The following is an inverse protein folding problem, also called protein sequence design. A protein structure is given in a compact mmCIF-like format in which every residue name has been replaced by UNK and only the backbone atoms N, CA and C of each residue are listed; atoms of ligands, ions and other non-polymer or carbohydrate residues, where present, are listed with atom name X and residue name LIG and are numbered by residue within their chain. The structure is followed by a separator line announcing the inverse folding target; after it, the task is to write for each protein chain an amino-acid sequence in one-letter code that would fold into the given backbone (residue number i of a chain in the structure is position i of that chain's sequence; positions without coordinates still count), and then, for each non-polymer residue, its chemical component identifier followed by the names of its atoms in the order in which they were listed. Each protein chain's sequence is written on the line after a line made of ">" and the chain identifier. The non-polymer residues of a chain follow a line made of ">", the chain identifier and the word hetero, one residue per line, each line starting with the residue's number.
data_IF_356073005643
#
_entry.id   IF_356073005643
#
_cell.length_a   1.000
_cell.length_b   1.000
_cell.length_c   1.000
_cell.angle_alpha   90.00
_cell.angle_beta   90.00
_cell.angle_gamma   90.00
#
_symmetry.space_group_name_H-M   'P 1'
#
loop_
_entity.id
_entity.type
_entity.pdbx_description
1 polymer ?
#
# COMPACT_ATOMS: atom_id res chain seq x y z
N UNK A 1 37.45 1.92 43.75
CA UNK A 1 35.60 1.81 43.58
C UNK A 1 34.98 3.57 42.86
N UNK A 2 35.84 4.58 43.85
CA UNK A 2 35.51 5.99 43.84
C UNK A 2 36.26 6.72 42.24
N UNK A 3 37.48 5.99 41.88
CA UNK A 3 37.91 6.48 40.66
C UNK A 3 37.19 5.86 39.34
N UNK A 4 36.34 4.76 39.54
CA UNK A 4 35.61 4.36 38.33
C UNK A 4 34.09 4.63 38.03
N UNK A 5 33.66 5.53 39.53
CA UNK A 5 32.42 6.12 39.67
C UNK A 5 32.41 7.45 39.13
N UNK A 6 33.62 8.35 38.86
CA UNK A 6 34.18 9.54 38.41
C UNK A 6 34.21 9.28 36.92
N UNK A 7 34.86 8.16 36.27
CA UNK A 7 34.86 7.90 35.09
C UNK A 7 33.22 7.54 34.20
N UNK A 8 32.95 6.96 35.06
CA UNK A 8 31.11 6.41 34.58
C UNK A 8 30.54 7.90 34.18
N UNK A 9 30.54 8.57 35.23
CA UNK A 9 29.99 10.02 35.39
C UNK A 9 30.45 11.01 34.54
N UNK A 10 31.86 11.30 33.85
CA UNK A 10 32.06 11.59 32.65
C UNK A 10 31.44 11.27 31.54
N UNK A 11 31.59 9.81 30.86
CA UNK A 11 31.19 9.13 30.32
C UNK A 11 29.73 9.68 29.65
N UNK A 12 28.67 9.75 30.66
CA UNK A 12 27.10 9.92 30.94
C UNK A 12 27.13 11.46 30.88
N UNK A 13 27.75 12.32 31.08
CA UNK A 13 27.88 13.46 30.73
C UNK A 13 27.89 13.91 29.69
N UNK A 14 29.00 13.26 28.45
CA UNK A 14 29.37 13.38 27.41
C UNK A 14 28.23 12.76 26.59
N UNK A 15 27.65 12.06 26.27
CA UNK A 15 26.59 11.39 25.91
C UNK A 15 25.05 11.98 26.08
N UNK A 16 25.17 13.04 26.96
CA UNK A 16 24.00 14.36 27.17
C UNK A 16 24.47 14.85 26.60
N UNK A 17 25.57 15.70 26.23
CA UNK A 17 25.72 16.98 25.10
C UNK A 17 25.93 17.07 23.74
N UNK A 18 24.88 15.60 23.16
CA UNK A 18 25.12 15.51 21.76
C UNK A 18 23.55 15.40 21.30
N UNK A 19 22.70 15.71 22.51
CA UNK A 19 21.07 15.77 22.02
C UNK A 19 20.65 17.36 22.77
N UNK A 20 21.18 18.51 21.58
CA UNK A 20 21.47 19.70 21.69
C UNK A 20 21.40 20.07 20.01
N UNK A 21 20.63 19.37 19.42
CA UNK A 21 19.90 20.82 18.31
C UNK A 21 18.70 20.20 17.88
N UNK A 22 17.50 20.79 19.00
CA UNK A 22 16.33 21.01 19.13
C UNK A 22 16.43 22.21 17.67
N UNK A 23 16.57 21.69 17.00
CA UNK A 23 15.84 22.40 15.80
C UNK A 23 14.57 22.37 15.80
N UNK A 24 13.59 23.03 16.53
CA UNK A 24 11.98 23.53 16.30
C UNK A 24 12.24 24.34 15.37
N UNK A 25 12.35 23.53 14.17
CA UNK A 25 11.87 24.35 12.99
C UNK A 25 10.76 24.98 13.19
N UNK A 26 10.72 26.02 12.82
CA UNK A 26 9.26 26.99 12.09
C UNK A 26 8.82 25.86 11.30
N UNK A 27 7.58 24.86 11.48
CA UNK A 27 6.42 24.28 10.40
C UNK A 27 6.37 25.53 9.55
N UNK A 28 7.04 25.54 8.47
CA UNK A 28 6.22 26.00 7.53
C UNK A 28 5.20 25.69 7.55
N UNK A 29 4.24 26.42 6.98
CA UNK A 29 2.56 25.89 6.16
C UNK A 29 3.07 24.61 5.03
N UNK A 30 2.26 23.68 5.24
CA UNK A 30 2.17 22.45 4.62
C UNK A 30 2.11 23.08 3.21
N UNK A 31 2.67 22.49 1.90
CA UNK A 31 2.32 22.83 0.93
C UNK A 31 0.80 22.00 0.49
N UNK A 32 0.21 22.54 0.45
CA UNK A 32 -1.42 21.94 0.26
C UNK A 32 -1.57 20.94 -1.17
N UNK A 33 -1.37 19.74 -1.88
CA UNK A 33 -1.58 19.43 -2.78
C UNK A 33 -2.82 18.51 -2.85
N UNK A 34 -3.33 19.14 -4.21
CA UNK A 34 -4.36 18.20 -4.13
C UNK A 34 -4.51 17.25 -5.23
N UNK A 35 -4.49 16.04 -5.59
CA UNK A 35 -4.71 14.83 -6.68
C UNK A 35 -5.87 14.54 -7.27
N UNK A 36 -5.63 14.26 -8.46
CA UNK A 36 -7.16 14.04 -9.07
C UNK A 36 -7.48 12.69 -8.59
N UNK A 37 -6.34 11.61 -8.30
CA UNK A 37 -6.87 10.36 -8.73
C UNK A 37 -6.50 9.79 -7.00
N UNK A 38 -6.94 8.91 -6.46
CA UNK A 38 -6.59 8.39 -4.55
C UNK A 38 -4.99 7.67 -5.56
N UNK A 39 -5.17 6.94 -6.71
CA UNK A 39 -3.58 6.04 -7.14
C UNK A 39 -2.33 7.10 -6.93
N UNK A 40 -2.68 8.70 -7.11
CA UNK A 40 -1.46 8.80 -7.18
C UNK A 40 -0.68 9.57 -5.92
N UNK A 41 -1.65 9.98 -4.99
CA UNK A 41 -1.85 10.27 -3.53
C UNK A 41 -0.72 9.71 -3.20
N UNK A 42 -0.01 7.86 -3.16
CA UNK A 42 0.97 7.22 -2.20
C UNK A 42 2.25 8.17 -3.09
N UNK A 43 2.22 8.55 -4.38
CA UNK A 43 3.49 8.33 -5.14
C UNK A 43 3.72 10.35 -4.75
N UNK A 44 2.60 10.97 -4.42
CA UNK A 44 3.05 12.63 -4.27
C UNK A 44 3.70 12.46 -2.37
N UNK A 45 3.14 11.88 -1.92
CA UNK A 45 3.08 11.94 -0.37
C UNK A 45 4.35 11.59 -0.04
N UNK A 46 5.11 10.20 -0.90
CA UNK A 46 5.97 9.81 -0.34
C UNK A 46 7.71 10.31 -1.18
N UNK A 47 7.16 11.29 -1.80
CA UNK A 47 8.45 12.43 -2.35
C UNK A 47 8.10 13.28 -1.72
N UNK A 48 6.97 14.55 -1.23
CA UNK A 48 7.06 15.35 -0.64
C UNK A 48 6.96 15.11 0.55
N UNK A 49 6.86 13.88 1.74
CA UNK A 49 7.57 13.74 2.78
C UNK A 49 6.01 14.50 3.99
N UNK A 50 7.01 14.75 5.01
CA UNK A 50 6.37 15.82 6.03
C UNK A 50 6.05 17.03 5.83
N UNK A 51 6.23 17.81 4.00
CA UNK A 51 5.92 18.94 3.75
C UNK A 51 4.33 19.44 3.34
N UNK A 52 4.25 18.22 2.77
CA UNK A 52 2.99 18.09 1.99
C UNK A 52 1.55 17.66 2.49
N UNK A 53 0.61 18.85 2.56
CA UNK A 53 -0.77 17.64 3.02
C UNK A 53 -1.19 17.63 1.58
N UNK A 54 -1.88 16.05 0.85
CA UNK A 54 -2.51 15.35 0.27
C UNK A 54 -3.70 15.12 0.44
N UNK A 55 -4.45 15.43 -0.40
CA UNK A 55 -5.76 15.29 -0.40
C UNK A 55 -5.97 14.60 -2.14
N UNK A 56 -7.21 13.89 -2.29
CA UNK A 56 -8.17 13.20 -3.40
C UNK A 56 -9.46 14.14 -3.80
N UNK A 57 -9.66 14.51 -4.81
CA UNK A 57 -10.65 15.06 -5.79
C UNK A 57 -11.82 13.88 -5.94
N UNK A 58 -11.02 12.59 -6.32
CA UNK A 58 -11.90 11.36 -6.94
C UNK A 58 -12.11 10.53 -5.29
N UNK A 59 -13.32 10.62 -4.69
CA UNK A 59 -13.22 9.54 -3.62
C UNK A 59 -12.62 8.16 -3.53
N UNK A 60 -12.35 7.38 -2.84
CA UNK A 60 -11.60 5.91 -2.83
C UNK A 60 -12.59 5.08 -3.68
N UNK A 61 -12.21 4.27 -4.26
CA UNK A 61 -13.51 3.22 -4.86
C UNK A 61 -14.33 3.83 -5.98
N UNK A 62 -14.43 5.28 -6.29
CA UNK A 62 -15.28 5.68 -6.79
C UNK A 62 -14.58 5.59 -8.58
N UNK A 63 -15.88 5.86 -9.50
CA UNK A 63 -15.39 5.71 -10.87
C UNK A 63 -15.11 6.87 -11.58
N UNK A 64 -13.30 7.60 -12.01
CA UNK A 64 -13.50 8.76 -12.85
C UNK A 64 -13.96 8.99 -14.01
N UNK A 65 -14.38 7.76 -14.51
CA UNK A 65 -15.47 8.31 -15.59
C UNK A 65 -17.27 9.08 -15.29
N UNK A 66 -17.67 8.62 -14.77
CA UNK A 66 -19.26 8.52 -14.31
C UNK A 66 -19.01 9.60 -12.73
N UNK A 67 -18.06 10.36 -12.23
CA UNK A 67 -17.18 11.87 -11.63
C UNK A 67 -17.87 12.99 -11.59
N UNK A 68 -18.42 13.61 -10.77
CA UNK A 68 -18.66 15.11 -11.13
C UNK A 68 -18.13 16.24 -9.65
N UNK A 69 -17.19 17.00 -10.41
CA UNK A 69 -17.09 17.29 -9.11
C UNK A 69 -18.34 18.41 -7.88
N UNK A 70 -17.72 17.95 -6.83
CA UNK A 70 -18.95 18.63 -5.98
C UNK A 70 -18.52 20.00 -5.23
N UNK A 71 -19.78 20.96 -5.31
CA UNK A 71 -18.96 22.38 -4.38
C UNK A 71 -18.39 22.28 -3.44
N UNK A 72 -18.16 21.43 -2.49
CA UNK A 72 -17.24 21.17 -1.49
C UNK A 72 -15.86 20.46 -1.85
N UNK A 73 -15.81 19.89 -2.96
CA UNK A 73 -14.43 19.48 -3.60
C UNK A 73 -13.79 20.89 -4.16
N UNK A 74 -14.63 21.88 -5.07
CA UNK A 74 -14.43 22.72 -5.77
C UNK A 74 -13.73 23.93 -4.93
N UNK A 75 -14.34 23.82 -3.45
CA UNK A 75 -13.74 24.81 -2.51
C UNK A 75 -12.24 24.14 -1.78
N UNK A 76 -12.69 22.68 -1.83
CA UNK A 76 -11.24 22.55 -0.96
C UNK A 76 -9.91 22.83 -2.28
N UNK A 77 -10.42 22.53 -3.13
CA UNK A 77 -9.41 22.72 -5.04
C UNK A 77 -8.88 24.40 -4.79
N UNK A 78 -9.84 25.39 -4.32
CA UNK A 78 -9.49 26.66 -3.91
C UNK A 78 -8.34 27.19 -3.24
N UNK A 79 -7.88 26.09 -2.02
CA UNK A 79 -6.61 26.94 -1.45
C UNK A 79 -5.50 25.86 -1.78
N UNK A 80 -5.42 24.67 -2.92
CA UNK A 80 -4.68 23.87 -3.59
C UNK A 80 -3.40 25.27 -3.96
N UNK A 81 -2.00 24.78 -3.26
CA UNK A 81 -0.74 25.07 -3.94
C UNK A 81 -0.76 24.27 -5.35
N UNK A 82 -1.27 23.10 -5.53
CA UNK A 82 -0.70 22.59 -6.92
C UNK A 82 -1.47 21.39 -6.87
N UNK A 83 -2.18 20.88 -7.73
CA UNK A 83 -2.61 20.40 -8.52
C UNK A 83 -1.88 19.09 -9.21
N UNK A 84 -2.12 17.80 -8.82
CA UNK A 84 -1.64 16.72 -10.23
C UNK A 84 -2.73 16.23 -10.29
N UNK A 85 -3.13 15.82 -11.73
CA UNK A 85 -3.95 15.82 -12.49
C UNK A 85 -3.13 14.19 -13.65
N UNK A 86 -4.26 13.18 -13.87
CA UNK A 86 -3.89 12.23 -14.68
C UNK A 86 -3.62 12.46 -15.90
N UNK A 87 -4.62 13.02 -16.60
CA UNK A 87 -4.84 13.62 -17.69
C UNK A 87 -6.36 13.94 -17.91
N UNK A 88 -5.77 15.27 -17.65
CA UNK A 88 -6.88 16.63 -18.53
C UNK A 88 -7.67 16.42 -19.49
N UNK A 89 -7.26 16.23 -20.79
CA UNK A 89 -7.41 16.16 -21.49
C UNK A 89 -8.48 14.61 -21.92
N UNK A 90 -8.15 13.79 -21.25
CA UNK A 90 -8.92 12.33 -20.62
C UNK A 90 -10.29 12.19 -19.90
N UNK A 91 -9.97 12.98 -18.54
CA UNK A 91 -10.70 12.50 -17.87
C UNK A 91 -11.87 14.18 -17.18
N UNK A 92 -12.66 13.98 -17.98
CA UNK A 92 -14.06 15.27 -18.48
C UNK A 92 -13.63 16.01 -16.62
N UNK A 93 -13.70 15.34 -15.68
CA UNK A 93 -13.84 16.22 -14.62
C UNK A 93 -12.51 17.01 -14.08
N UNK A 94 -11.11 16.61 -14.80
CA UNK A 94 -10.00 17.61 -14.72
C UNK A 94 -9.95 18.24 -15.62
N UNK A 95 -10.49 17.92 -16.77
CA UNK A 95 -10.97 19.19 -17.44
C UNK A 95 -11.49 20.36 -17.00
N UNK A 96 -13.12 20.19 -16.07
CA UNK A 96 -13.48 20.82 -15.36
C UNK A 96 -12.77 21.67 -14.66
N UNK A 97 -12.12 20.92 -13.57
CA UNK A 97 -10.50 21.56 -12.22
C UNK A 97 -9.99 22.44 -13.36
N UNK A 98 -9.46 22.13 -14.35
CA UNK A 98 -8.57 23.02 -14.66
C UNK A 98 -9.00 24.20 -15.34
N UNK A 99 -10.44 24.09 -16.11
CA UNK A 99 -10.86 25.41 -16.59
C UNK A 99 -11.57 26.14 -15.31
N UNK A 100 -11.71 26.06 -13.83
CA UNK A 100 -12.18 26.75 -13.01
C UNK A 100 -10.51 26.99 -12.58
N UNK A 101 -9.85 26.62 -12.35
CA UNK A 101 -8.68 26.78 -11.53
C UNK A 101 -7.36 27.23 -12.23
N UNK A 102 -7.40 28.05 -13.40
CA UNK A 102 -6.25 28.12 -14.35
C UNK A 102 -5.00 28.60 -13.81
N UNK A 103 -5.05 29.23 -12.85
CA UNK A 103 -3.90 29.89 -12.19
C UNK A 103 -3.30 29.22 -11.01
N UNK A 104 -3.50 27.63 -11.07
CA UNK A 104 -3.51 27.24 -9.76
C UNK A 104 -2.22 26.31 -10.61
N UNK A 105 -0.76 26.22 -10.24
CA UNK A 105 -0.27 25.04 -11.14
C UNK A 105 -0.26 23.75 -10.81
N UNK A 106 -0.31 23.14 -12.16
CA UNK A 106 -0.73 21.81 -12.72
C UNK A 106 0.31 20.97 -12.48
N UNK A 107 0.60 19.56 -12.28
CA UNK A 107 1.23 18.61 -12.83
C UNK A 107 0.25 17.84 -13.72
N UNK A 108 0.64 17.88 -15.05
CA UNK A 108 -0.81 16.72 -16.05
C UNK A 108 -0.04 15.62 -17.07
N UNK A 109 -0.56 14.99 -17.71
CA UNK A 109 0.74 14.03 -18.43
C UNK A 109 1.22 14.94 -19.33
N UNK A 110 1.26 15.94 -20.08
CA UNK A 110 2.49 16.08 -20.61
C UNK A 110 3.99 16.07 -20.21
N UNK A 111 4.09 16.87 -18.71
CA UNK A 111 5.09 17.06 -18.06
C UNK A 111 5.22 15.54 -17.35
N UNK A 112 5.26 14.63 -17.03
CA UNK A 112 4.87 13.27 -16.94
C UNK A 112 5.68 12.57 -18.29
N UNK A 113 5.26 12.81 -19.52
CA UNK A 113 5.45 12.10 -20.50
C UNK A 113 6.87 13.15 -20.93
N UNK A 114 6.87 15.04 -20.58
CA UNK A 114 8.32 15.34 -20.45
C UNK A 114 9.29 14.58 -19.65
N UNK A 115 9.07 13.63 -18.46
CA UNK A 115 9.62 13.24 -17.60
C UNK A 115 10.17 11.53 -17.81
N UNK A 116 9.35 10.99 -19.10
CA UNK A 116 9.74 9.44 -19.48
C UNK A 116 8.49 9.15 -19.05
N UNK A 117 7.35 9.43 -18.69
CA UNK A 117 6.30 8.73 -18.86
C UNK A 117 5.79 8.22 -19.86
N UNK A 118 5.28 7.06 -19.97
CA UNK A 118 4.75 6.23 -21.75
C UNK A 118 3.13 5.94 -22.11
N UNK A 119 2.76 5.94 -22.86
CA UNK A 119 1.49 5.89 -23.23
C UNK A 119 1.66 4.65 -24.03
N UNK A 120 1.53 3.07 -23.88
CA UNK A 120 1.90 1.89 -24.24
C UNK A 120 1.12 1.87 -25.10
N UNK A 121 1.18 0.67 -26.41
CA UNK A 121 0.12 0.28 -26.93
C UNK A 121 -0.22 -0.86 -26.68
N UNK A 122 -1.84 -1.47 -26.77
CA UNK A 122 -2.04 -2.31 -26.33
C UNK A 122 -3.42 -2.69 -27.63
N UNK A 123 -4.45 -3.98 -27.35
CA UNK A 123 -4.94 -4.82 -28.25
C UNK A 123 -5.92 -3.49 -28.24
N UNK A 124 -6.11 -2.79 -29.76
CA UNK A 124 -7.38 -1.67 -29.71
C UNK A 124 -6.85 -0.40 -29.37
N UNK A 125 -5.26 -0.26 -28.47
CA UNK A 125 -4.87 1.35 -28.43
C UNK A 125 -3.68 1.12 -28.84
N UNK A 126 -3.57 2.70 -29.79
CA UNK A 126 -2.22 2.60 -29.84
C UNK A 126 -1.28 3.46 -28.59
N UNK A 127 -2.37 4.37 -28.44
CA UNK A 127 -1.71 5.41 -26.77
C UNK A 127 -2.88 4.93 -25.83
N UNK A 128 -2.50 3.87 -24.95
CA UNK A 128 -3.10 4.08 -23.64
C UNK A 128 -3.24 4.35 -22.74
N UNK A 129 -4.16 5.10 -22.64
CA UNK A 129 -4.21 6.57 -21.28
C UNK A 129 -4.65 6.13 -20.24
N UNK A 130 -5.69 5.06 -20.08
CA UNK A 130 -6.23 4.37 -19.08
C UNK A 130 -5.15 3.23 -18.32
N UNK A 131 -5.24 3.79 -16.93
CA UNK A 131 -4.17 3.20 -15.70
C UNK A 131 -2.71 3.75 -16.17
N UNK A 132 -1.98 4.52 -16.62
CA UNK A 132 -0.91 4.33 -17.24
C UNK A 132 -0.26 4.62 -15.86
N UNK A 133 -0.55 5.50 -15.33
CA UNK A 133 -0.05 5.73 -13.43
C UNK A 133 0.63 4.48 -12.61
N UNK A 134 -0.07 3.74 -12.84
CA UNK A 134 0.22 2.06 -12.27
C UNK A 134 1.01 1.09 -12.97
N UNK A 135 1.86 1.91 -13.54
CA UNK A 135 2.89 1.40 -14.33
C UNK A 135 4.05 2.02 -13.31
N UNK A 136 5.28 0.96 -12.87
CA UNK A 136 5.95 1.73 -12.30
C UNK A 136 6.89 2.69 -12.84
N UNK A 137 7.64 2.52 -14.21
CA UNK A 137 8.20 3.70 -14.77
C UNK A 137 7.63 4.81 -14.60
N UNK A 138 6.26 4.78 -15.50
CA UNK A 138 5.25 5.96 -15.16
C UNK A 138 5.15 6.81 -13.71
N UNK A 139 4.99 5.97 -12.49
CA UNK A 139 4.74 6.13 -11.14
C UNK A 139 6.58 6.90 -10.66
N UNK A 140 7.19 6.58 -11.58
CA UNK A 140 8.89 7.39 -11.36
C UNK A 140 8.82 8.87 -12.04
N UNK A 141 7.97 8.43 -13.46
CA UNK A 141 8.06 10.06 -13.59
C UNK A 141 7.25 11.15 -13.43
N UNK A 142 6.25 10.46 -12.50
CA UNK A 142 5.42 11.29 -11.62
C UNK A 142 6.25 11.84 -10.78
N UNK A 143 7.22 11.05 -10.02
CA UNK A 143 7.67 10.91 -8.88
C UNK A 143 8.64 12.46 -9.31
N UNK A 144 9.66 12.57 -10.49
CA UNK A 144 10.03 13.06 -10.41
C UNK A 144 9.67 14.83 -10.97
N UNK A 145 8.41 14.79 -12.07
CA UNK A 145 7.67 15.95 -12.29
C UNK A 145 7.39 16.73 -10.76
N UNK A 146 6.57 15.70 -9.93
CA UNK A 146 6.30 16.38 -8.64
C UNK A 146 7.50 16.97 -8.05
N UNK A 147 8.55 15.97 -7.68
CA UNK A 147 9.41 17.04 -7.13
C UNK A 147 10.25 18.01 -7.34
N UNK A 148 10.46 18.02 -9.01
CA UNK A 148 10.71 19.22 -9.77
C UNK A 148 9.61 20.22 -9.81
N UNK A 149 8.22 20.19 -9.60
CA UNK A 149 7.24 21.37 -9.46
C UNK A 149 7.33 21.95 -7.87
N UNK A 150 7.69 20.90 -7.10
CA UNK A 150 7.28 21.04 -5.13
C UNK A 150 8.70 21.98 -4.86
N UNK A 151 9.64 21.56 -5.50
CA UNK A 151 10.74 22.29 -5.27
C UNK A 151 10.87 24.09 -6.36
N UNK A 152 10.13 24.36 -6.70
CA UNK A 152 9.60 25.66 -7.58
C UNK A 152 8.96 26.43 -6.46
N UNK A 153 8.10 25.35 -5.75
CA UNK A 153 6.99 26.24 -4.33
C UNK A 153 7.45 26.73 -3.67
N UNK A 154 8.26 25.36 -2.99
CA UNK A 154 8.91 25.17 -1.42
C UNK A 154 10.15 24.95 -1.81
N UNK A 155 11.17 26.27 -2.10
CA UNK A 155 12.70 25.94 -2.43
C UNK A 155 13.63 25.72 -1.12
N UNK A 156 12.83 26.18 -0.11
CA UNK A 156 13.80 25.73 1.35
C UNK A 156 13.55 24.31 1.70
N UNK A 157 12.72 23.67 1.38
CA UNK A 157 12.83 22.25 1.39
C UNK A 157 13.28 20.91 0.26
N UNK A 158 13.96 21.65 -1.09
CA UNK A 158 14.30 21.03 -2.32
C UNK A 158 15.00 19.75 -2.06
N UNK A 159 16.36 20.43 -1.22
CA UNK A 159 17.04 19.06 -0.51
C UNK A 159 16.26 17.74 -0.28
N UNK A 160 15.59 17.94 0.77
CA UNK A 160 14.31 16.92 0.89
C UNK A 160 13.68 16.08 0.03
N UNK A 161 12.98 17.06 -0.63
CA UNK A 161 12.56 16.41 -2.06
C UNK A 161 13.26 15.86 -2.73
N UNK A 162 14.54 16.08 -3.06
CA UNK A 162 15.57 15.39 -3.93
C UNK A 162 15.62 14.41 -2.96
N UNK A 163 16.11 13.75 -2.05
CA UNK A 163 16.53 12.91 -1.03
C UNK A 163 15.13 11.81 -0.83
N UNK A 164 13.75 12.23 -0.92
CA UNK A 164 12.72 11.51 -0.98
C UNK A 164 12.53 10.87 -2.19
N UNK A 165 12.46 11.23 -3.33
CA UNK A 165 12.73 11.21 -4.92
C UNK A 165 13.76 10.07 -5.03
N UNK A 166 14.97 10.07 -4.00
CA UNK A 166 16.28 9.19 -4.68
C UNK A 166 15.75 7.60 -3.91
N UNK A 167 15.24 8.24 -2.59
CA UNK A 167 14.88 6.89 -1.95
C UNK A 167 13.44 5.82 -2.77
N UNK A 168 12.29 6.68 -2.79
CA UNK A 168 11.54 6.28 -3.99
C UNK A 168 11.62 5.56 -4.99
N UNK A 169 12.82 6.16 -5.78
CA UNK A 169 13.59 5.24 -6.59
C UNK A 169 14.15 3.98 -6.59
N UNK A 170 14.81 4.39 -5.68
CA UNK A 170 15.97 2.75 -5.05
C UNK A 170 14.59 1.96 -5.00
N UNK A 171 13.56 2.21 -4.49
CA UNK A 171 12.02 1.03 -4.17
C UNK A 171 11.61 0.58 -5.01
N UNK A 172 11.27 1.69 -6.17
CA UNK A 172 10.96 1.73 -7.79
C UNK A 172 12.06 0.74 -8.60
N UNK A 173 12.76 0.08 -7.97
CA UNK A 173 14.19 -0.48 -8.59
C UNK A 173 14.36 -1.83 -8.24
N UNK A 174 13.82 -2.04 -6.81
CA UNK A 174 13.61 -3.49 -6.40
C UNK A 174 12.31 -3.48 -6.51
N UNK A 175 11.27 -3.32 -6.31
CA UNK A 175 10.07 -3.51 -7.13
C UNK A 175 9.97 -4.20 -8.75
N UNK A 176 10.65 -3.50 -9.49
CA UNK A 176 11.15 -4.10 -10.57
C UNK A 176 11.84 -5.30 -10.67
N UNK A 177 13.24 -5.31 -10.30
CA UNK A 177 13.97 -6.78 -10.01
C UNK A 177 13.14 -7.60 -9.20
N UNK A 178 12.09 -7.49 -8.46
CA UNK A 178 11.05 -8.86 -7.52
C UNK A 178 10.72 -8.86 -8.64
N UNK A 179 9.77 -8.41 -9.46
CA UNK A 179 8.74 -8.64 -10.26
C UNK A 179 9.14 -8.92 -11.05
N UNK A 180 10.46 -8.69 -11.68
CA UNK A 180 11.30 -9.78 -12.48
C UNK A 180 11.79 -11.27 -12.42
N UNK A 181 11.77 -11.33 -11.36
CA UNK A 181 12.19 -12.66 -10.20
C UNK A 181 11.05 -13.23 -10.27
N UNK A 182 9.79 -12.51 -9.96
CA UNK A 182 9.00 -13.57 -9.55
C UNK A 182 8.38 -14.48 -10.89
N UNK A 183 7.69 -13.04 -12.30
CA UNK A 183 7.76 -13.96 -13.14
C UNK A 183 8.59 -15.17 -13.82
N UNK A 184 9.72 -14.81 -13.55
CA UNK A 184 10.56 -15.55 -14.12
C UNK A 184 10.28 -17.30 -13.06
N UNK A 185 10.37 -16.90 -11.68
CA UNK A 185 9.82 -18.41 -10.87
C UNK A 185 8.52 -18.72 -11.40
N UNK A 186 7.60 -18.12 -12.11
CA UNK A 186 6.52 -18.36 -12.22
C UNK A 186 6.09 -18.83 -13.91
N UNK A 187 7.20 -18.55 -14.65
CA UNK A 187 7.13 -18.52 -15.92
C UNK A 187 5.78 -18.10 -16.63
N UNK A 188 5.81 -16.63 -15.91
CA UNK A 188 4.68 -15.74 -16.57
C UNK A 188 5.44 -14.96 -17.77
N UNK A 189 6.37 -14.52 -17.67
CA UNK A 189 7.20 -13.83 -18.67
C UNK A 189 6.83 -13.89 -20.60
N UNK A 190 6.27 -13.16 -20.41
CA UNK A 190 5.75 -13.21 -22.45
C UNK A 190 4.44 -14.30 -22.29
N UNK A 191 3.69 -14.87 -21.27
CA UNK A 191 2.67 -15.58 -21.19
C UNK A 191 1.44 -14.24 -21.41
N UNK A 192 0.28 -14.15 -22.31
CA UNK A 192 -0.60 -13.84 -22.86
C UNK A 192 -1.65 -14.04 -21.66
N UNK A 193 -2.42 -12.78 -21.36
CA UNK A 193 -3.57 -12.26 -20.80
C UNK A 193 -4.52 -11.94 -21.44
N UNK A 194 -5.84 -12.01 -21.28
CA UNK A 194 -6.84 -10.99 -21.38
C UNK A 194 -7.10 -9.76 -20.38
N UNK A 195 -7.21 -8.61 -20.75
CA UNK A 195 -7.13 -7.83 -20.05
C UNK A 195 -8.70 -7.43 -20.01
N UNK A 196 -10.00 -7.44 -18.76
CA UNK A 196 -11.38 -7.18 -18.84
C UNK A 196 -11.32 -5.50 -19.43
N UNK A 197 -10.64 -4.40 -18.70
CA UNK A 197 -10.79 -3.27 -19.04
C UNK A 197 -9.24 -2.87 -19.55
N UNK A 198 -8.69 -1.61 -20.47
CA UNK A 198 -7.41 -1.39 -20.79
C UNK A 198 -6.83 -0.41 -19.41
N UNK A 199 -7.44 -0.19 -18.61
CA UNK A 199 -6.34 0.29 -17.36
C UNK A 199 -5.50 -1.02 -16.64
N UNK A 200 -5.73 -2.02 -16.93
CA UNK A 200 -5.04 -3.54 -15.89
C UNK A 200 -3.90 -4.04 -16.72
N UNK A 201 -3.67 -3.10 -18.03
CA UNK A 201 -3.15 -3.79 -19.26
C UNK A 201 -1.26 -3.29 -18.61
N UNK A 202 -1.49 -2.00 -17.96
CA UNK A 202 0.06 -1.81 -16.94
C UNK A 202 0.43 -2.69 -16.03
N UNK A 203 -0.83 -3.12 -15.23
CA UNK A 203 -0.27 -4.12 -14.26
C UNK A 203 -0.06 -4.92 -14.40
N UNK A 204 -0.18 -5.80 -15.62
CA UNK A 204 -0.02 -7.08 -16.48
C UNK A 204 1.77 -7.08 -16.55
N UNK A 205 2.02 -5.67 -17.64
CA UNK A 205 3.12 -5.75 -17.92
C UNK A 205 4.16 -5.21 -17.28
N UNK A 206 3.80 -5.06 -16.13
CA UNK A 206 4.61 -4.99 -14.66
C UNK A 206 5.33 -6.23 -14.40
N UNK A 207 4.21 -7.69 -14.61
CA UNK A 207 5.14 -8.77 -14.37
C UNK A 207 5.31 -8.99 -15.49
N UNK A 208 5.30 -8.69 -16.47
CA UNK A 208 5.95 -9.09 -18.12
C UNK A 208 5.58 -9.79 -18.73
N UNK A 209 4.26 -10.31 -18.93
CA UNK A 209 3.25 -10.24 -19.04
C UNK A 209 2.85 -9.40 -20.31
N UNK A 210 2.51 -10.42 -21.11
CA UNK A 210 1.23 -9.57 -22.56
C UNK A 210 0.03 -9.68 -22.38
N UNK A 211 -0.22 -8.62 -22.92
CA UNK A 211 -1.81 -8.21 -22.91
C UNK A 211 -2.42 -8.46 -24.23
N UNK A 212 -3.15 -9.87 -24.70
CA UNK A 212 -3.29 -10.71 -26.24
C UNK A 212 -4.54 -9.68 -26.58
N UNK A 213 -5.50 -9.65 -25.51
CA UNK A 213 -7.00 -8.80 -26.05
C UNK A 213 -7.33 -8.03 -25.10
N UNK A 214 -8.22 -7.18 -25.20
CA UNK A 214 -8.99 -6.36 -23.98
C UNK A 214 -10.29 -6.64 -24.39
N UNK A 215 -11.15 -6.90 -23.20
CA UNK A 215 -12.83 -7.41 -23.26
C UNK A 215 -13.47 -6.08 -23.69
N UNK A 216 -13.48 -5.16 -22.46
CA UNK A 216 -14.43 -4.01 -22.51
C UNK A 216 -13.71 -2.59 -22.75
N UNK A 217 -13.87 -2.15 -24.13
CA UNK A 217 -13.31 -0.65 -24.66
C UNK A 217 -14.00 -0.07 -23.44
N UNK A 218 -13.45 0.52 -22.60
CA UNK A 218 -14.00 1.44 -21.66
C UNK A 218 -15.20 2.75 -22.60
N UNK A 219 -16.13 3.34 -21.49
CA UNK A 219 -17.29 3.91 -22.74
C UNK A 219 -18.58 3.35 -23.48
N UNK A 220 -17.77 2.40 -24.03
CA UNK A 220 -19.30 1.53 -24.90
C UNK A 220 -19.78 0.54 -24.40
N UNK A 221 -19.47 0.10 -23.03
CA UNK A 221 -20.28 -1.19 -22.24
C UNK A 221 -20.53 -2.10 -22.97
N UNK A 222 -20.21 -2.49 -23.93
CA UNK A 222 -20.00 -3.48 -24.85
C UNK A 222 -19.25 -4.21 -25.82
N UNK A 223 -19.66 -5.38 -25.74
CA UNK A 223 -18.32 -5.65 -26.07
C UNK A 223 -18.98 -6.37 -27.34
N UNK A 224 -18.19 -6.27 -28.50
CA UNK A 224 -18.94 -6.87 -30.06
C UNK A 224 -19.10 -8.61 -29.66
N UNK A 225 -19.57 -9.30 -30.44
CA UNK A 225 -20.43 -10.75 -29.79
C UNK A 225 -19.16 -11.59 -30.71
N UNK A 226 -18.69 -11.39 -31.91
CA UNK A 226 -17.30 -11.69 -31.97
C UNK A 226 -16.39 -11.80 -31.01
N UNK A 227 -16.07 -10.17 -30.62
CA UNK A 227 -14.62 -10.21 -29.97
C UNK A 227 -14.59 -11.20 -29.01
N UNK A 228 -15.73 -11.41 -28.00
CA UNK A 228 -15.69 -12.35 -27.02
C UNK A 228 -15.96 -13.77 -27.62
N UNK A 229 -15.70 -14.23 -28.56
CA UNK A 229 -15.96 -15.41 -29.00
C UNK A 229 -14.37 -15.85 -29.60
N UNK A 230 -14.00 -14.37 -30.12
CA UNK A 230 -12.34 -14.52 -30.56
C UNK A 230 -11.21 -15.05 -29.04
N UNK A 231 -11.95 -14.40 -27.96
CA UNK A 231 -11.45 -14.19 -26.89
C UNK A 231 -11.61 -15.58 -26.21
N UNK A 232 -12.47 -16.23 -25.87
CA UNK A 232 -13.45 -17.35 -25.90
C UNK A 232 -12.33 -18.50 -26.15
N UNK A 233 -11.95 -18.81 -27.84
CA UNK A 233 -11.37 -19.49 -28.24
C UNK A 233 -9.93 -19.33 -28.05
N UNK A 234 -9.39 -18.34 -27.68
CA UNK A 234 -7.91 -17.96 -27.18
C UNK A 234 -7.66 -18.20 -26.11
N UNK A 235 -8.92 -18.43 -24.76
CA UNK A 235 -8.98 -18.81 -23.64
C UNK A 235 -8.82 -20.48 -23.59
N UNK A 236 -9.99 -21.06 -24.85
CA UNK A 236 -9.69 -22.30 -24.51
C UNK A 236 -8.42 -23.17 -25.29
N UNK A 237 -8.30 -22.61 -26.23
CA UNK A 237 -6.69 -23.41 -27.22
C UNK A 237 -5.44 -23.15 -25.96
N UNK A 238 -5.56 -22.70 -24.84
CA UNK A 238 -4.90 -22.03 -23.95
C UNK A 238 -3.39 -20.60 -24.61
N UNK A 239 -3.98 -20.30 -25.67
CA UNK A 239 -3.31 -18.87 -25.79
C UNK A 239 -3.35 -17.78 -25.05
N UNK A 240 -4.59 -17.63 -24.11
CA UNK A 240 -4.29 -16.78 -23.42
C UNK A 240 -4.43 -18.04 -21.70
N UNK A 241 -3.56 -17.39 -20.72
CA UNK A 241 -3.34 -18.06 -19.63
C UNK A 241 -4.73 -17.83 -18.46
N UNK A 242 -5.20 -16.51 -18.71
CA UNK A 242 -6.09 -16.22 -17.65
C UNK A 242 -7.15 -14.97 -18.18
N UNK A 243 -7.71 -14.41 -17.64
CA UNK A 243 -8.49 -13.24 -17.39
C UNK A 243 -8.21 -12.02 -16.19
N UNK A 244 -7.49 -10.94 -16.63
CA UNK A 244 -7.13 -9.95 -15.59
C UNK A 244 -8.34 -8.86 -15.41
N UNK A 245 -8.78 -8.88 -13.93
CA UNK A 245 -9.83 -7.74 -14.10
C UNK A 245 -9.59 -7.23 -12.89
N UNK A 246 -10.37 -5.52 -12.43
CA UNK A 246 -10.49 -4.83 -11.51
C UNK A 246 -11.32 -5.60 -10.28
N UNK A 247 -10.76 -5.77 -9.66
CA UNK A 247 -11.80 -6.02 -8.02
C UNK A 247 -13.00 -5.35 -7.97
N UNK A 248 -12.72 -4.26 -8.11
CA UNK A 248 -13.77 -3.29 -7.84
C UNK A 248 -15.35 -3.61 -8.85
N UNK A 249 -14.66 -3.88 -10.54
CA UNK A 249 -15.63 -4.26 -10.97
C UNK A 249 -16.06 -5.98 -11.66
N UNK A 250 -15.90 -6.65 -10.50
CA UNK A 250 -16.20 -7.87 -10.36
C UNK A 250 -17.47 -8.22 -9.95
N UNK A 251 -18.92 -7.31 -9.65
CA UNK A 251 -19.99 -7.39 -9.74
C UNK A 251 -20.34 -6.44 -11.04
N UNK A 252 -19.77 -6.04 -11.68
CA UNK A 252 -19.89 -5.27 -12.69
C UNK A 252 -19.80 -5.94 -14.39
N UNK A 253 -20.73 -5.53 -15.57
CA UNK A 253 -20.18 -6.42 -17.08
C UNK A 253 -18.63 -6.87 -17.11
N UNK A 254 -17.87 -5.96 -17.02
CA UNK A 254 -16.45 -6.81 -16.84
C UNK A 254 -16.51 -7.79 -15.87
N UNK A 255 -16.59 -7.98 -14.79
CA UNK A 255 -16.63 -9.25 -14.00
C UNK A 255 -17.45 -10.16 -14.53
N UNK A 256 -18.86 -9.94 -14.79
CA UNK A 256 -19.84 -10.54 -15.59
C UNK A 256 -19.20 -11.79 -16.47
N UNK A 257 -19.12 -10.73 -17.24
CA UNK A 257 -18.24 -11.51 -18.44
C UNK A 257 -17.01 -12.43 -18.18
N UNK A 258 -16.12 -11.87 -17.64
CA UNK A 258 -14.47 -12.41 -17.50
C UNK A 258 -15.61 -13.75 -16.43
N UNK A 259 -16.50 -13.53 -15.16
CA UNK A 259 -16.93 -15.12 -14.88
C UNK A 259 -17.71 -16.05 -16.09
N UNK A 260 -17.94 -15.40 -16.97
CA UNK A 260 -18.75 -16.13 -17.85
C UNK A 260 -17.77 -16.87 -18.87
N UNK A 261 -17.01 -16.25 -18.80
CA UNK A 261 -15.92 -16.85 -20.27
C UNK A 261 -15.03 -17.88 -19.27
N UNK A 262 -14.61 -17.72 -18.08
CA UNK A 262 -13.63 -18.54 -16.99
C UNK A 262 -14.74 -20.03 -16.95
N UNK A 263 -16.09 -19.95 -16.99
CA UNK A 263 -16.93 -20.99 -16.39
C UNK A 263 -16.86 -22.19 -18.27
N UNK A 264 -17.02 -20.80 -19.53
CA UNK A 264 -17.10 -21.57 -20.58
C UNK A 264 -15.89 -22.04 -21.11
N UNK A 265 -14.14 -21.87 -20.58
CA UNK A 265 -13.57 -22.10 -21.32
C UNK A 265 -12.31 -22.80 -20.19
N UNK A 266 -12.80 -22.72 -18.63
CA UNK A 266 -12.14 -23.30 -17.52
C UNK A 266 -10.89 -22.31 -16.99
N UNK A 267 -10.60 -21.31 -17.81
CA UNK A 267 -9.38 -20.22 -17.77
C UNK A 267 -10.02 -19.29 -16.05
N UNK A 268 -8.67 -19.09 -15.32
CA UNK A 268 -9.47 -18.82 -14.17
C UNK A 268 -9.42 -17.06 -14.80
N UNK A 269 -10.22 -16.43 -13.59
CA UNK A 269 -10.18 -15.36 -13.45
C UNK A 269 -9.63 -14.67 -11.94
N UNK A 270 -8.15 -13.76 -12.71
CA UNK A 270 -7.41 -13.18 -11.37
C UNK A 270 -7.85 -11.36 -11.36
N UNK A 271 -8.45 -11.31 -10.00
CA UNK A 271 -8.57 -9.87 -9.58
C UNK A 271 -7.50 -9.04 -9.05
N UNK A 272 -7.47 -7.92 -9.28
CA UNK A 272 -6.34 -7.23 -9.13
C UNK A 272 -6.62 -5.44 -8.91
N UNK A 273 -5.91 -4.98 -8.03
CA UNK A 273 -6.42 -3.67 -7.59
C UNK A 273 -5.96 -2.75 -9.06
N UNK A 274 -6.92 -1.97 -8.99
CA UNK A 274 -6.54 -0.74 -9.65
C UNK A 274 -7.39 0.52 -10.09
N UNK A 275 -8.25 0.47 -8.31
CA UNK A 275 -8.20 1.54 -7.40
C UNK A 275 -8.01 1.61 -6.35
N UNK A 276 -7.66 2.49 -5.72
CA UNK A 276 -6.81 2.87 -4.24
C UNK A 276 -8.08 2.41 -3.62
N UNK A 277 -8.64 1.73 -2.51
CA UNK A 277 -9.70 1.29 -1.64
C UNK A 277 -9.73 2.42 -0.42
N UNK A 278 -8.60 2.82 -0.04
CA UNK A 278 -8.42 3.27 1.25
C UNK A 278 -7.12 4.21 1.17
N UNK A 279 -7.31 5.73 1.99
CA UNK A 279 -6.70 6.34 1.66
C UNK A 279 -5.10 6.49 2.33
N UNK A 280 -4.82 5.14 2.53
CA UNK A 280 -3.21 4.81 3.32
C UNK A 280 -2.82 3.30 2.50
N UNK A 281 -2.97 3.27 1.05
CA UNK A 281 -2.37 2.14 0.58
C UNK A 281 -0.89 3.29 0.00
N UNK A 282 -0.29 2.31 0.30
CA UNK A 282 1.38 2.66 -0.08
C UNK A 282 1.61 1.96 -1.71
N UNK A 283 2.13 2.64 -2.63
CA UNK A 283 1.89 2.60 -4.31
C UNK A 283 2.62 1.31 -4.24
N UNK A 284 3.73 0.66 -3.86
CA UNK A 284 4.37 -0.12 -3.79
C UNK A 284 3.26 -1.54 -3.34
N UNK A 285 3.12 -1.46 -2.25
CA UNK A 285 1.80 -2.64 -1.86
C UNK A 285 0.75 -2.54 -2.42
N UNK A 286 0.18 -2.03 -3.75
CA UNK A 286 -0.38 -2.48 -4.48
C UNK A 286 0.26 -2.98 -5.65
N UNK A 287 1.56 -2.55 -6.03
CA UNK A 287 2.33 -3.40 -6.98
C UNK A 287 2.62 -4.97 -6.46
N UNK A 288 2.57 -5.30 -5.21
CA UNK A 288 3.32 -6.40 -4.97
C UNK A 288 2.19 -7.26 -4.56
N UNK A 289 0.92 -6.56 -3.98
CA UNK A 289 -0.74 -6.86 -4.05
C UNK A 289 -0.89 -8.14 -5.47
N UNK A 290 -0.65 -7.10 -6.32
CA UNK A 290 -1.53 -7.24 -7.92
C UNK A 290 -0.37 -8.27 -8.56
N UNK A 291 1.19 -8.36 -8.12
CA UNK A 291 2.20 -9.61 -8.29
C UNK A 291 1.79 -10.52 -7.65
N UNK A 292 1.36 -10.32 -6.44
CA UNK A 292 0.82 -12.19 -5.73
C UNK A 292 -0.44 -12.27 -6.54
N UNK A 293 -1.12 -11.82 -6.91
CA UNK A 293 -2.23 -12.26 -7.78
C UNK A 293 -2.24 -12.58 -8.60
N UNK A 294 -1.31 -12.24 -9.40
CA UNK A 294 -1.13 -12.78 -11.29
C UNK A 294 -0.25 -13.93 -11.33
N UNK A 295 0.51 -14.23 -9.81
CA UNK A 295 1.35 -15.13 -9.77
C UNK A 295 0.53 -16.62 -9.86
N UNK A 296 -1.25 -16.41 -9.09
CA UNK A 296 -1.37 -17.78 -8.91
C UNK A 296 -2.23 -18.14 -10.62
N UNK A 297 -1.80 -17.15 -11.41
CA UNK A 297 -2.20 -17.50 -13.14
C UNK A 297 -1.16 -18.54 -13.28
N UNK A 298 -0.30 -19.17 -12.62
CA UNK A 298 0.87 -20.18 -12.92
C UNK A 298 0.41 -21.73 -12.62
N UNK A 299 -0.24 -21.29 -11.55
CA UNK A 299 -0.68 -22.62 -10.97
C UNK A 299 -2.43 -23.39 -11.23
N UNK A 300 -2.90 -22.37 -12.64
CA UNK A 300 -4.28 -23.51 -12.93
C UNK A 300 -3.68 -24.07 -14.15
N UNK A 301 -2.58 -23.84 -14.83
CA UNK A 301 -2.15 -24.36 -16.32
C UNK A 301 -1.15 -26.04 -15.28
N UNK A 302 -0.86 -26.04 -14.20
CA UNK A 302 -0.49 -27.27 -13.14
C UNK A 302 -1.12 -28.25 -12.83
N UNK A 303 -1.76 -29.59 -12.90
CA UNK A 303 -2.17 -30.47 -12.27
C UNK A 303 -1.98 -29.94 -10.49
N UNK A 304 -2.89 -29.89 -9.69
CA UNK A 304 -3.46 -29.29 -8.33
C UNK A 304 -2.29 -30.27 -8.07
N UNK A 305 -0.56 -29.60 -7.58
CA UNK A 305 0.32 -29.74 -6.33
C UNK A 305 -0.47 -29.28 -5.13
N UNK A 306 -1.34 -30.17 -4.62
CA UNK A 306 -1.53 -30.04 -3.20
C UNK A 306 -0.06 -29.58 -2.79
N UNK A 307 -0.20 -28.12 -2.13
CA UNK A 307 0.88 -27.99 -1.00
C UNK A 307 1.00 -28.60 -0.11
N UNK A 308 1.94 -29.39 0.03
CA UNK A 308 2.27 -30.38 1.26
C UNK A 308 2.50 -29.50 2.46
N UNK A 309 1.29 -29.23 3.15
CA UNK A 309 1.34 -28.55 4.71
C UNK A 309 2.14 -29.26 5.35
N UNK A 310 2.56 -30.22 5.23
CA UNK A 310 3.55 -30.94 6.53
C UNK A 310 5.03 -29.87 6.47
N UNK A 311 5.29 -29.00 5.80
CA UNK A 311 6.31 -28.27 6.12
C UNK A 311 5.84 -27.32 6.88
N UNK A 312 4.63 -26.54 6.67
CA UNK A 312 3.81 -25.52 7.30
C UNK A 312 3.46 -25.85 8.84
N UNK A 313 3.02 -27.38 8.64
CA UNK A 313 2.72 -27.85 10.67
C UNK A 313 3.98 -28.02 11.11
N UNK A 314 5.06 -28.73 10.60
CA UNK A 314 6.01 -28.84 11.16
C UNK A 314 7.13 -27.69 11.67
N UNK A 315 7.17 -26.79 10.98
CA UNK A 315 7.61 -25.38 11.72
C UNK A 315 6.20 -24.20 12.71
N UNK A 316 5.27 -24.57 12.57
CA UNK A 316 4.10 -24.07 13.46
C UNK A 316 4.66 -25.15 14.51
N UNK A 317 4.44 -26.26 14.82
CA UNK A 317 4.90 -27.86 15.43
C UNK A 317 6.49 -27.39 16.53
N UNK A 318 7.46 -26.90 15.49
CA UNK A 318 8.58 -26.45 16.03
C UNK A 318 8.40 -25.45 16.47
N UNK A 319 7.81 -24.05 16.02
CA UNK A 319 8.13 -22.61 17.31
C UNK A 319 7.04 -23.27 18.06
N UNK A 320 6.03 -23.63 17.98
CA UNK A 320 5.64 -23.83 19.71
C UNK A 320 5.78 -24.96 20.32
N UNK A 321 7.34 -25.66 20.16
CA UNK A 321 8.16 -26.28 21.43
C UNK A 321 8.78 -25.59 21.84
N UNK A 322 9.64 -24.49 21.43
CA UNK A 322 10.43 -24.06 21.33
C UNK A 322 10.07 -22.60 22.54
N UNK A 323 8.61 -21.74 22.01
CA UNK A 323 8.14 -21.58 23.12
C UNK A 323 7.52 -21.67 24.37
N UNK A 324 7.17 -23.29 24.38
CA UNK A 324 6.94 -23.91 25.44
C UNK A 324 8.02 -24.34 26.22
N UNK A 325 9.29 -24.84 25.25
CA UNK A 325 10.83 -24.66 26.59
C UNK A 325 11.24 -23.20 27.51
N UNK A 326 10.79 -22.56 26.55
CA UNK A 326 11.26 -20.69 26.84
C UNK A 326 10.47 -20.83 28.36
N UNK A 327 9.39 -20.94 28.24
CA UNK A 327 8.00 -21.23 29.09
C UNK A 327 8.70 -21.88 30.25
N UNK A 328 8.89 -23.38 30.16
CA UNK A 328 9.25 -24.29 31.08
C UNK A 328 10.41 -23.62 31.91
N UNK A 329 11.97 -23.55 31.30
CA UNK A 329 12.46 -22.50 31.53
C UNK A 329 12.44 -21.49 32.32
N UNK A 330 11.54 -20.52 31.98
CA UNK A 330 11.22 -19.40 32.78
C UNK A 330 10.57 -19.78 34.36
N UNK A 331 9.71 -20.70 34.10
CA UNK A 331 8.76 -21.44 35.35
C UNK A 331 9.71 -21.91 36.62
N UNK A 332 11.10 -22.50 36.03
CA UNK A 332 11.27 -23.82 36.44
C UNK A 332 12.79 -22.74 37.58
N UNK A 333 13.28 -21.68 36.72
CA UNK A 333 13.81 -20.37 37.00
C UNK A 333 13.54 -19.38 38.33
N UNK A 334 12.15 -19.45 38.20
CA UNK A 334 11.25 -18.34 38.86
C UNK A 334 11.22 -19.07 40.06
N UNK A 335 10.57 -20.06 40.38
CA UNK A 335 10.64 -21.41 41.38
C UNK A 335 12.06 -21.58 42.08
N UNK A 336 12.99 -21.43 41.92
CA UNK A 336 14.36 -22.00 42.02
C UNK A 336 15.37 -20.73 43.00
N UNK A 337 14.31 -19.32 42.80
CA UNK A 337 14.96 -18.16 43.33
C UNK A 337 14.35 -18.16 45.13
N UNK A 338 13.25 -18.72 45.79
CA UNK A 338 13.11 -18.28 46.62
C UNK A 338 12.72 -18.87 48.00
N UNK A 339 14.05 -19.30 48.23
CA UNK A 339 14.74 -20.31 49.56
C UNK A 339 16.06 -20.52 50.31
N UNK A 340 16.66 -19.57 50.21
CA UNK A 340 17.51 -19.20 51.68
C UNK A 340 17.71 -17.61 50.68
N UNK A 341 17.37 -16.79 52.09
CA UNK A 341 18.21 -15.53 52.43
C UNK A 341 16.82 -15.15 53.77
N UNK A 342 17.14 -15.94 54.78
CA UNK A 342 16.49 -15.19 55.64
C UNK A 342 17.18 -15.91 57.16
N UNK A 343 18.76 -15.75 57.48
CA UNK A 343 19.27 -16.17 58.80
C UNK A 343 20.22 -15.26 59.14
N UNK A 344 20.21 -14.17 59.38
CA UNK A 344 21.03 -13.37 59.93
C UNK A 344 20.67 -11.78 60.15
N UNK A 345 19.90 -11.09 61.21
CA UNK A 345 20.04 -9.99 61.57
C UNK A 345 19.28 -9.72 62.98
N UNK A 346 19.75 -10.32 64.38
CA UNK A 346 19.24 -10.28 65.64
C UNK A 346 20.04 -8.85 66.00
N UNK A 347 19.23 -7.52 66.06
CA UNK A 347 19.98 -6.39 67.21
C UNK A 347 18.86 -5.52 66.87
N UNK A 348 18.28 -5.38 68.19
CA UNK A 348 17.73 -3.62 68.42
C UNK A 348 16.16 -3.42 69.10
N UNK A 349 16.22 -3.92 70.59
CA UNK A 349 15.06 -3.53 71.53
C UNK A 349 14.02 -2.49 70.64
N UNK A 350 12.66 -2.53 70.93
CA UNK A 350 11.98 -1.78 71.18
C UNK A 350 10.74 -1.94 71.24
N UNK A 351 9.80 -2.64 72.81
CA UNK A 351 8.56 -2.22 73.22
C UNK A 351 7.43 -3.23 72.87
N UNK A 352 6.67 -3.59 73.66
CA UNK A 352 5.36 -4.26 73.56
C UNK A 352 4.37 -2.96 74.08
N UNK A 353 3.31 -2.55 73.14
CA UNK A 353 1.94 -2.73 74.07
C UNK A 353 0.91 -3.24 73.20
N UNK A 354 0.12 -3.49 73.83
CA UNK A 354 -1.87 -4.39 73.73
C UNK A 354 -2.62 -3.95 73.46
N UNK A 355 -3.35 -3.88 72.72
CA UNK A 355 -4.71 -3.65 72.34
C UNK A 355 -5.75 -4.65 71.59
N UNK A 356 -6.46 -5.06 72.41
CA UNK A 356 -7.24 -5.43 72.30
C UNK A 356 -9.13 -4.74 71.31
N UNK A 357 -9.34 -5.74 70.56
CA UNK A 357 -10.67 -4.87 70.20
C UNK A 357 -11.77 -5.78 68.84
N UNK A 358 -12.07 -6.92 69.38
CA UNK A 358 -13.62 -7.39 69.24
C UNK A 358 -14.55 -7.19 67.98
N UNK A 359 -14.57 -7.90 67.63
CA UNK A 359 -15.84 -8.67 66.73
C UNK A 359 -16.78 -8.82 67.59
N UNK A 360 -18.23 -8.47 67.13
CA UNK A 360 -19.21 -8.85 66.42
C UNK A 360 -20.00 -8.35 65.77
N UNK A 361 -20.82 -8.90 64.78
CA UNK A 361 -21.37 -9.77 64.12
C UNK A 361 -22.57 -10.12 62.84
N UNK A 362 -23.09 -10.95 62.51
CA UNK A 362 -23.90 -10.87 61.19
C UNK A 362 -25.47 -9.82 61.72
N UNK A 363 -25.63 -9.51 60.70
CA UNK A 363 -27.28 -10.02 60.17
C UNK A 363 -27.44 -8.83 59.02
N UNK A 364 -27.81 -9.21 57.81
CA UNK A 364 -29.36 -9.86 57.37
C UNK A 364 -29.65 -8.22 56.57
N UNK A 365 -29.79 -8.21 55.36
CA UNK A 365 -30.84 -9.24 54.87
C UNK A 365 -31.77 -7.86 53.55
N UNK A 366 -32.43 -8.18 52.13
CA UNK A 366 -33.42 -6.96 51.81
C UNK A 366 -32.49 -6.13 51.08
N UNK A 367 -33.05 -6.15 50.24
CA UNK A 367 -34.05 -6.09 48.75
C UNK A 367 -34.13 -5.59 47.83
N UNK A 368 -34.89 -5.53 46.62
CA UNK A 368 -35.40 -4.68 45.54
C UNK A 368 -34.59 -3.53 44.64
N UNK A 369 -34.17 -3.98 43.55
CA UNK A 369 -34.64 -3.40 42.39
C UNK A 369 -35.34 -1.53 42.43
N UNK A 370 -34.20 -0.67 41.11
CA UNK A 370 -34.59 -0.11 40.32
C UNK A 370 -33.30 -0.28 39.32
#
# INVERSE_FOLDING_TARGET
>A
MIRHVLLAMAVLAMAVAFVGDGNAGAQGAEVRVVVSLPDMEPVVRDVGGRHVEVSSILPPGSDPHGFTVTQEVMADIADADILVLANSDLLGFEGDVVENFPDIERLDFPDYEAEGATLDPFPGYDRNEHGYWLKIDNARAIARGFAAAISRIDPDNADEYAHNLDAFSGRLDRASDDLDLLSDHHGLRGKKVVAAVPGVAYIVQNMRMDVGAILLAEGSGFVGGSAVLDVQKGLSSGEYIAIVCPESMREARAGEVSEQLSRDTGAPVIYVRFLSVEDSDDFLSQVYYNAGQLALASRAGGSSGAVDMSLAYAALGAMGALVFAEAFVIVRCRGAGSGEADQHLFGGDGRITASRGQVPGRVGSDGTSR
#
